data_IF_944746930940
#
_entry.id   IF_944746930940
#
_cell.length_a   1.000
_cell.length_b   1.000
_cell.length_c   1.000
_cell.angle_alpha   90.00
_cell.angle_beta   90.00
_cell.angle_gamma   90.00
#
_symmetry.space_group_name_H-M   'P 1'
#
loop_
_entity.id
_entity.type
_entity.pdbx_description
1 polymer ?
#
# COMPACT_ATOMS: atom_id res chain seq x y z
N UNK A 1 -10.04 -22.22 -10.13
CA UNK A 1 -9.50 -21.89 -9.90
C UNK A 1 -8.81 -21.26 -10.30
N UNK A 2 -8.48 -19.52 -11.04
CA UNK A 2 -6.96 -19.34 -11.42
C UNK A 2 -6.21 -18.96 -9.82
N UNK A 3 -5.12 -20.02 -10.31
CA UNK A 3 -3.97 -19.82 -9.43
C UNK A 3 -4.01 -18.31 -9.15
N UNK A 4 -3.76 -17.62 -7.89
CA UNK A 4 -3.44 -16.27 -7.41
C UNK A 4 -2.09 -16.46 -7.65
N UNK A 5 -1.46 -15.97 -8.77
CA UNK A 5 -0.13 -15.19 -9.30
C UNK A 5 0.63 -14.42 -7.75
N UNK A 6 0.79 -14.87 -6.60
CA UNK A 6 1.47 -14.14 -5.78
C UNK A 6 2.99 -13.62 -5.72
N UNK A 7 3.40 -12.16 -5.83
CA UNK A 7 4.71 -12.29 -6.16
C UNK A 7 5.33 -11.45 -5.14
N UNK A 8 6.97 -12.31 -4.70
CA UNK A 8 7.26 -11.48 -3.84
C UNK A 8 8.13 -10.31 -4.21
N UNK A 9 8.31 -9.07 -2.88
CA UNK A 9 9.03 -7.82 -3.36
C UNK A 9 10.01 -7.56 -2.12
N UNK A 10 11.18 -7.55 -2.56
CA UNK A 10 11.82 -7.01 -1.64
C UNK A 10 12.28 -5.45 -1.61
N UNK A 11 11.68 -4.37 -0.66
CA UNK A 11 12.20 -3.39 -0.84
C UNK A 11 12.76 -2.52 0.16
N UNK A 12 13.50 -1.83 0.15
CA UNK A 12 13.99 -0.98 1.30
C UNK A 12 13.06 -0.08 2.29
N UNK A 13 12.90 0.19 3.61
CA UNK A 13 12.14 1.09 4.36
C UNK A 13 11.99 2.38 3.38
N UNK A 14 12.70 2.78 3.09
CA UNK A 14 12.78 4.32 2.22
C UNK A 14 11.56 4.15 0.85
N UNK A 15 12.00 3.28 0.21
CA UNK A 15 10.85 2.79 -0.93
C UNK A 15 9.64 2.10 -0.16
N UNK A 16 9.56 1.99 0.39
CA UNK A 16 7.71 1.57 0.93
C UNK A 16 7.52 2.68 1.39
N UNK A 17 8.07 3.56 2.16
CA UNK A 17 7.45 4.87 2.47
C UNK A 17 6.99 6.21 1.19
N UNK A 18 8.15 5.70 0.14
CA UNK A 18 7.27 6.09 -1.22
C UNK A 18 6.43 5.83 -1.91
N UNK A 19 5.68 4.65 -1.50
CA UNK A 19 4.95 3.77 -2.13
C UNK A 19 3.55 4.30 -1.54
N UNK A 20 3.84 4.55 -0.12
CA UNK A 20 2.62 4.82 0.92
C UNK A 20 2.51 5.98 0.27
N UNK A 21 3.37 6.73 0.47
CA UNK A 21 3.12 8.45 -0.31
C UNK A 21 1.93 8.93 -1.81
N UNK A 22 3.16 7.55 -2.62
CA UNK A 22 2.17 8.08 -3.37
C UNK A 22 0.92 7.04 -3.96
N UNK A 23 0.43 5.81 -2.94
CA UNK A 23 -1.20 5.74 -2.59
C UNK A 23 -1.71 6.47 -1.57
N UNK A 24 -1.28 7.40 -0.93
CA UNK A 24 -2.23 8.66 -0.19
C UNK A 24 -2.31 9.50 -1.15
N UNK A 25 -1.38 9.80 -2.21
CA UNK A 25 -2.01 10.93 -3.16
C UNK A 25 -3.32 10.46 -4.10
N UNK A 26 -2.97 9.34 -4.37
CA UNK A 26 -3.88 8.14 -5.43
C UNK A 26 -5.36 7.74 -5.04
N UNK A 27 -5.31 8.32 -3.38
CA UNK A 27 -6.54 8.13 -2.43
C UNK A 27 -7.63 9.56 -2.86
N UNK A 28 -6.91 10.07 -2.19
CA UNK A 28 -6.79 11.65 -2.22
C UNK A 28 -7.57 12.19 -3.49
N UNK A 29 -6.90 11.71 -4.86
CA UNK A 29 -7.28 12.48 -5.77
C UNK A 29 -8.11 11.38 -6.78
N UNK A 30 -9.07 10.54 -5.67
CA UNK A 30 -9.05 9.44 -6.91
C UNK A 30 -10.57 10.12 -7.66
N UNK A 31 -10.65 10.24 -8.62
CA UNK A 31 -11.84 10.50 -9.83
C UNK A 31 -12.89 9.84 -9.81
N UNK A 32 -13.35 9.34 -8.70
CA UNK A 32 -14.09 8.39 -9.02
C UNK A 32 -14.11 6.39 -10.10
N UNK A 33 -14.72 6.18 -9.94
CA UNK A 33 -14.33 4.39 -10.86
C UNK A 33 -14.93 3.33 -10.35
N UNK A 34 -14.86 1.67 -10.58
CA UNK A 34 -15.06 0.64 -9.45
C UNK A 34 -14.85 0.89 -8.18
N UNK A 35 -15.86 0.57 -7.10
CA UNK A 35 -15.98 1.32 -5.69
C UNK A 35 -14.74 -0.07 -5.11
N UNK A 36 -14.56 -1.38 -5.52
CA UNK A 36 -13.81 -2.28 -5.38
C UNK A 36 -12.44 -2.13 -5.61
N UNK A 37 -12.23 -1.44 -6.84
CA UNK A 37 -10.66 -0.63 -6.60
C UNK A 37 -10.78 0.06 -5.97
N UNK A 38 -11.50 0.74 -5.35
CA UNK A 38 -11.18 1.89 -4.37
C UNK A 38 -10.81 1.34 -3.26
N UNK A 39 -11.87 0.12 -2.99
CA UNK A 39 -11.38 -0.61 -1.57
C UNK A 39 -10.12 -1.29 -1.54
N UNK A 40 -9.73 -1.86 -2.71
CA UNK A 40 -8.16 -2.06 -2.91
C UNK A 40 -7.46 -1.41 -2.58
N UNK A 41 -7.39 -0.39 -3.14
CA UNK A 41 -6.46 1.29 -2.88
C UNK A 41 -6.58 1.56 -1.52
N UNK A 42 -7.07 1.73 -0.84
CA UNK A 42 -7.49 2.20 0.59
C UNK A 42 -6.66 0.88 0.78
N UNK A 43 -6.80 -0.21 0.93
CA UNK A 43 -6.30 -1.41 1.27
C UNK A 43 -4.79 -1.51 1.44
N UNK A 44 -4.33 -1.22 0.15
CA UNK A 44 -2.94 -1.36 -0.23
C UNK A 44 -1.97 0.10 0.70
N UNK A 45 -2.81 1.29 0.70
CA UNK A 45 -2.30 2.19 1.18
C UNK A 45 -2.21 1.74 3.09
N UNK A 46 -3.18 1.27 3.70
CA UNK A 46 -3.34 0.79 5.27
C UNK A 46 -2.31 -0.33 5.29
N UNK A 47 -1.97 -0.88 4.36
CA UNK A 47 -1.41 -2.30 4.24
C UNK A 47 0.47 -1.65 4.56
N UNK A 48 0.24 -0.72 3.48
CA UNK A 48 2.02 0.28 3.38
C UNK A 48 1.96 0.63 4.85
N UNK A 49 1.55 1.78 4.99
CA UNK A 49 1.04 2.32 6.34
C UNK A 49 1.85 1.74 7.55
N UNK A 50 0.88 0.55 8.12
CA UNK A 50 1.42 -0.79 8.74
C UNK A 50 3.10 -1.09 8.24
N UNK A 51 3.54 -1.45 7.45
CA UNK A 51 4.60 -1.21 7.67
C UNK A 51 5.60 -0.71 8.11
N UNK A 52 5.33 0.93 7.63
CA UNK A 52 6.12 2.09 8.03
C UNK A 52 5.99 2.25 9.20
N UNK A 53 4.02 1.48 10.08
CA UNK A 53 4.60 2.07 11.73
C UNK A 53 5.16 1.10 12.39
N UNK A 54 5.53 -0.47 12.07
CA UNK A 54 5.96 -1.81 12.11
C UNK A 54 7.20 -1.41 12.68
N UNK A 55 7.95 -0.79 11.27
CA UNK A 55 9.47 -0.38 11.34
C UNK A 55 10.09 0.60 12.19
N UNK A 56 9.12 1.55 12.66
CA UNK A 56 9.25 2.76 13.32
C UNK A 56 8.84 2.31 14.93
N UNK A 57 8.46 1.37 15.17
CA UNK A 57 8.30 0.60 16.83
C UNK A 57 9.06 -0.48 17.12
N UNK A 58 9.90 -0.87 15.99
CA UNK A 58 10.30 -2.25 16.01
C UNK A 58 11.78 -1.43 16.47
N UNK A 59 12.30 0.20 15.71
CA UNK A 59 13.09 0.35 15.77
C UNK A 59 13.52 1.05 16.65
N UNK A 60 12.88 1.48 17.94
CA UNK A 60 12.58 2.12 19.29
C UNK A 60 13.07 0.83 20.23
#
# INVERSE_FOLDING_TARGET
>A
MEEENYYHLELPIEAVRIVHTGLSQAVEKWSGGDPMEQEDLLAMRDHFYRIVLEHRFETM
#
